data_IF_034181638342
#
_entry.id   IF_034181638342
#
_cell.length_a   1.000
_cell.length_b   1.000
_cell.length_c   1.000
_cell.angle_alpha   90.00
_cell.angle_beta   90.00
_cell.angle_gamma   90.00
#
_symmetry.space_group_name_H-M   'P 1'
#
loop_
_entity.id
_entity.type
_entity.pdbx_description
1 polymer ?
#
# COMPACT_ATOMS: atom_id res chain seq x y z
N UNK A 1 11.51 -35.66 8.78
CA UNK A 1 11.45 -35.22 9.94
C UNK A 1 10.32 -34.07 8.98
N UNK A 2 8.77 -34.48 9.32
CA UNK A 2 7.69 -33.69 8.69
C UNK A 2 7.56 -32.26 7.47
N UNK A 3 7.48 -33.12 6.77
CA UNK A 3 6.89 -31.98 5.32
C UNK A 3 5.79 -31.36 6.22
N UNK A 4 5.66 -29.99 6.59
CA UNK A 4 4.93 -28.87 7.33
C UNK A 4 4.84 -27.99 6.18
N UNK A 5 4.29 -27.95 4.77
CA UNK A 5 4.21 -26.98 4.14
C UNK A 5 3.19 -26.15 4.06
N UNK A 6 2.59 -25.41 4.34
CA UNK A 6 1.40 -25.02 4.51
C UNK A 6 1.50 -24.68 2.94
N UNK A 7 -0.13 -24.00 3.25
CA UNK A 7 -0.76 -23.58 1.22
C UNK A 7 0.72 -22.21 1.12
N UNK A 8 0.88 -22.30 0.00
CA UNK A 8 2.09 -20.88 0.16
C UNK A 8 1.06 -19.67 -0.06
N UNK A 9 2.11 -18.72 0.85
CA UNK A 9 1.36 -17.89 1.79
C UNK A 9 1.31 -16.71 0.28
N UNK A 10 0.21 -15.64 -0.41
CA UNK A 10 0.00 -15.56 -1.54
C UNK A 10 0.71 -14.52 -1.43
N UNK A 11 0.99 -13.41 -0.40
CA UNK A 11 1.20 -11.91 -0.56
C UNK A 11 2.68 -12.04 -1.02
N UNK A 12 3.71 -13.55 -0.07
CA UNK A 12 4.73 -13.84 -0.64
C UNK A 12 5.10 -14.06 -1.90
N UNK A 13 4.26 -14.48 -2.61
CA UNK A 13 4.50 -14.90 -4.05
C UNK A 13 4.52 -13.75 -5.20
N UNK A 14 3.94 -12.45 -4.65
CA UNK A 14 4.14 -11.18 -5.66
C UNK A 14 5.67 -10.84 -5.66
N UNK A 15 5.85 -10.92 -7.02
CA UNK A 15 7.39 -10.47 -7.49
C UNK A 15 7.36 -9.33 -8.27
N UNK A 16 6.39 -8.44 -8.78
CA UNK A 16 6.46 -7.72 -9.49
C UNK A 16 6.09 -6.14 -8.39
N UNK A 17 6.82 -5.01 -9.16
CA UNK A 17 6.31 -4.01 -8.09
C UNK A 17 5.50 -2.99 -7.77
N UNK A 18 5.04 -3.37 -6.58
CA UNK A 18 3.98 -2.93 -5.46
C UNK A 18 3.93 -1.94 -4.81
N UNK A 19 2.75 -0.83 -4.70
CA UNK A 19 2.32 0.35 -3.85
C UNK A 19 1.08 -0.32 -3.36
N UNK A 20 1.10 0.22 -1.93
CA UNK A 20 0.34 0.09 -1.31
C UNK A 20 -0.27 1.50 -0.24
N UNK A 21 -1.04 1.47 -1.09
CA UNK A 21 -1.56 3.32 -0.18
C UNK A 21 -3.18 2.51 0.79
N UNK A 22 -2.56 3.19 1.79
CA UNK A 22 -3.55 2.74 3.24
C UNK A 22 -4.49 4.04 3.78
N UNK A 23 -5.61 4.25 4.06
CA UNK A 23 -6.22 4.78 4.62
C UNK A 23 -6.14 4.59 6.05
N UNK A 24 -5.36 5.89 6.95
CA UNK A 24 -5.55 5.64 8.22
C UNK A 24 -6.62 5.67 8.70
N UNK A 25 -7.83 6.26 8.74
CA UNK A 25 -9.06 6.45 8.61
C UNK A 25 -10.33 5.62 8.44
N UNK A 26 -9.27 4.09 7.85
CA UNK A 26 -10.83 3.51 6.76
C UNK A 26 -11.65 2.65 7.97
N UNK A 27 -13.00 2.89 7.76
CA UNK A 27 -14.40 2.15 8.70
C UNK A 27 -14.59 0.66 7.84
N UNK A 28 -14.29 0.58 6.42
CA UNK A 28 -14.65 -0.20 5.87
C UNK A 28 -13.33 -1.58 5.30
N UNK A 29 -12.33 -1.63 5.82
CA UNK A 29 -11.07 -2.27 6.07
C UNK A 29 -10.01 -1.86 7.36
N UNK A 30 -9.72 -2.74 8.05
CA UNK A 30 -9.11 -1.75 9.56
C UNK A 30 -7.97 -1.87 8.42
N UNK A 31 -7.37 -0.31 8.86
CA UNK A 31 -5.69 -0.63 8.75
C UNK A 31 -4.54 -1.62 8.97
N UNK A 32 -4.73 -1.90 10.33
CA UNK A 32 -3.68 -3.04 10.61
C UNK A 32 -4.22 -4.40 9.53
N UNK A 33 -5.56 -4.66 9.02
CA UNK A 33 -5.07 -5.86 7.93
C UNK A 33 -4.52 -5.40 6.80
N UNK A 34 -4.66 -4.37 6.21
CA UNK A 34 -4.04 -4.01 5.18
C UNK A 34 -2.64 -3.77 5.67
N UNK A 35 -2.29 -3.16 6.00
CA UNK A 35 -0.74 -3.49 6.75
C UNK A 35 0.12 -4.38 6.86
N UNK A 36 -0.87 -5.88 7.33
CA UNK A 36 -0.46 -7.11 7.71
C UNK A 36 0.35 -7.41 5.94
N UNK A 37 -1.17 -7.39 5.39
CA UNK A 37 -0.53 -7.69 3.78
C UNK A 37 0.12 -7.33 3.17
N UNK A 38 0.76 -5.79 3.15
CA UNK A 38 1.46 -4.80 2.60
C UNK A 38 2.57 -5.54 2.92
N UNK A 39 3.22 -5.56 4.11
CA UNK A 39 3.88 -5.90 5.07
C UNK A 39 4.81 -7.43 4.49
N UNK A 40 3.71 -8.04 3.96
CA UNK A 40 4.03 -9.24 3.75
C UNK A 40 4.73 -9.72 1.98
N UNK A 41 4.74 -8.51 1.56
CA UNK A 41 4.40 -8.44 0.08
C UNK A 41 6.45 -8.24 0.19
N UNK A 42 7.21 -8.91 -0.46
CA UNK A 42 8.47 -8.35 -0.64
C UNK A 42 8.97 -7.12 -1.38
N UNK A 43 9.85 -6.23 -1.02
CA UNK A 43 10.15 -5.15 -1.95
C UNK A 43 8.52 -4.47 -1.94
N UNK A 44 7.91 -4.03 -1.97
CA UNK A 44 6.53 -3.53 -1.97
C UNK A 44 6.96 -1.93 -0.87
N UNK A 45 6.20 -1.29 -1.31
CA UNK A 45 6.13 0.03 -1.32
C UNK A 45 4.91 0.18 -0.24
N UNK A 46 5.07 0.82 0.66
CA UNK A 46 4.39 1.06 1.78
C UNK A 46 3.49 2.53 2.20
N UNK A 47 2.39 2.85 1.87
CA UNK A 47 2.34 4.63 2.90
C UNK A 47 0.74 4.91 3.29
N UNK A 48 1.28 4.90 4.56
CA UNK A 48 -0.18 5.35 5.26
C UNK A 48 -0.69 7.05 5.11
N UNK A 49 -1.77 7.18 4.70
CA UNK A 49 -2.51 8.19 4.38
C UNK A 49 -3.54 8.86 5.34
N UNK A 50 -3.30 10.23 5.06
CA UNK A 50 -4.27 10.71 6.31
C UNK A 50 -5.47 10.93 5.71
N UNK A 51 -6.40 9.93 5.14
CA UNK A 51 -7.72 10.13 4.57
C UNK A 51 -8.33 8.95 5.58
N UNK A 52 -9.97 8.88 4.74
CA UNK A 52 -10.07 7.57 4.97
C UNK A 52 -11.00 7.03 3.55
N UNK A 53 -11.66 5.63 3.79
CA UNK A 53 -11.86 5.11 2.51
C UNK A 53 -12.18 5.83 1.17
N UNK A 54 -13.59 6.58 1.67
CA UNK A 54 -14.03 7.31 0.26
C UNK A 54 -13.42 8.49 0.15
N UNK A 55 -12.47 8.97 1.12
CA UNK A 55 -11.65 10.08 0.90
C UNK A 55 -10.48 10.02 0.19
N UNK A 56 -10.25 8.81 -0.02
CA UNK A 56 -9.12 8.42 -1.02
C UNK A 56 -9.28 8.40 -2.65
N UNK A 57 -10.96 7.81 -2.86
CA UNK A 57 -11.23 8.48 -4.10
C UNK A 57 -11.77 9.47 -4.33
N UNK A 58 -12.31 10.46 -3.97
CA UNK A 58 -13.12 11.25 -3.87
C UNK A 58 -13.04 12.98 -3.43
N UNK A 59 -11.58 12.87 -1.73
CA UNK A 59 -11.78 13.84 -1.34
C UNK A 59 -10.68 14.90 -1.76
N UNK A 60 -10.85 16.24 -1.61
CA UNK A 60 -9.93 16.96 -2.13
C UNK A 60 -8.51 17.59 -1.97
N UNK A 61 -8.12 16.32 -1.13
CA UNK A 61 -6.67 15.73 -0.69
C UNK A 61 -6.47 14.73 -1.57
N UNK A 62 -7.22 13.80 -2.05
CA UNK A 62 -6.69 12.27 -2.72
C UNK A 62 -6.25 12.81 -3.90
N UNK A 63 -5.69 14.08 -4.89
CA UNK A 63 -5.37 13.79 -5.92
C UNK A 63 -3.67 14.17 -5.83
N UNK A 64 -3.19 15.23 -4.48
CA UNK A 64 -1.97 15.01 -3.99
C UNK A 64 -1.34 13.67 -2.90
N UNK A 65 -2.40 13.17 -2.01
CA UNK A 65 -1.74 11.72 -1.68
C UNK A 65 -2.25 10.89 -1.74
N UNK A 66 -3.02 10.16 -3.04
CA UNK A 66 -2.98 9.52 -3.87
C UNK A 66 -3.04 9.60 -5.28
N UNK A 67 -3.39 10.12 -5.82
CA UNK A 67 -3.06 9.96 -7.24
C UNK A 67 -2.08 10.10 -7.77
N UNK A 68 -1.26 11.17 -7.40
CA UNK A 68 0.11 11.73 -7.72
C UNK A 68 0.84 10.55 -7.35
N UNK A 69 1.48 10.30 -6.09
CA UNK A 69 1.84 8.54 -6.00
C UNK A 69 2.01 7.37 -6.88
N UNK A 70 0.40 7.28 -7.49
CA UNK A 70 -0.12 6.38 -8.27
C UNK A 70 0.65 6.58 -9.61
N UNK A 71 0.50 7.89 -10.34
CA UNK A 71 1.09 8.55 -11.37
C UNK A 71 2.70 7.98 -10.99
N UNK A 72 3.28 8.77 -10.16
CA UNK A 72 5.18 8.87 -10.13
C UNK A 72 5.15 6.76 -10.79
N UNK A 73 4.34 6.32 -9.57
CA UNK A 73 5.03 4.76 -9.59
C UNK A 73 4.17 4.27 -10.88
N UNK A 74 3.29 4.66 -11.58
CA UNK A 74 3.14 3.69 -12.89
C UNK A 74 4.34 4.25 -13.83
N UNK A 75 4.81 5.49 -13.93
CA UNK A 75 5.67 5.99 -14.70
C UNK A 75 7.22 5.27 -14.28
N UNK A 76 7.43 5.11 -13.61
CA UNK A 76 8.69 4.69 -12.69
C UNK A 76 9.45 5.57 -11.91
N UNK A 77 8.80 7.02 -11.71
CA UNK A 77 9.49 7.71 -11.04
C UNK A 77 9.76 7.07 -9.36
N UNK A 78 10.41 7.91 -8.77
CA UNK A 78 10.14 7.92 -7.63
C UNK A 78 9.24 8.26 -6.35
N UNK A 79 8.47 7.25 -5.29
CA UNK A 79 7.30 7.35 -4.61
C UNK A 79 8.37 7.45 -3.31
N UNK A 80 8.23 8.58 -2.92
CA UNK A 80 8.60 9.43 -1.74
C UNK A 80 7.25 8.76 -0.43
N UNK A 81 7.90 9.19 1.08
CA UNK A 81 6.94 8.69 1.95
C UNK A 81 6.13 10.60 1.83
N UNK A 82 4.95 10.37 1.95
CA UNK A 82 3.94 11.50 2.24
C UNK A 82 4.41 12.00 3.55
N UNK A 83 5.50 13.44 3.53
CA UNK A 83 6.16 14.04 3.89
C UNK A 83 7.36 13.61 4.19
N UNK A 84 8.27 13.21 2.96
CA UNK A 84 9.86 13.37 3.39
C UNK A 84 10.16 14.16 1.72
N UNK A 85 11.13 15.31 1.97
CA UNK A 85 12.03 15.80 0.84
C UNK A 85 13.29 14.59 0.14
N UNK A 86 12.45 14.41 -1.20
CA UNK A 86 13.98 13.20 -1.52
C UNK A 86 15.25 13.77 -0.65
#
# INVERSE_FOLDING_TARGET
ALAGGGPPDPPRQVVVPTLALIPKADRIVPPASALALAHAIPGGLTHEIGLGHIGMMVGARAPALVWEPIRAFVMGEEVYPLGGTP
#
